data_IF_685035967567
#
_entry.id   IF_685035967567
#
_cell.length_a   1.000
_cell.length_b   1.000
_cell.length_c   1.000
_cell.angle_alpha   90.00
_cell.angle_beta   90.00
_cell.angle_gamma   90.00
#
_symmetry.space_group_name_H-M   'P 1'
#
loop_
_entity.id
_entity.type
_entity.pdbx_description
1 polymer ?
#
# COMPACT_ATOMS: atom_id res chain seq x y z
N UNK A 1 -10.68 -19.66 10.03
CA UNK A 1 -10.07 -18.64 10.11
C UNK A 1 -10.34 -17.90 8.77
N UNK A 2 -11.29 -16.80 8.31
CA UNK A 2 -10.82 -16.50 6.87
C UNK A 2 -9.75 -15.16 7.13
N UNK A 3 -8.69 -15.76 6.17
CA UNK A 3 -7.67 -14.35 6.43
C UNK A 3 -8.00 -13.09 5.69
N UNK A 4 -7.96 -12.16 6.40
CA UNK A 4 -8.02 -10.80 5.84
C UNK A 4 -7.07 -10.41 5.04
N UNK A 5 -7.75 -10.35 3.86
CA UNK A 5 -6.90 -9.43 2.48
C UNK A 5 -6.41 -8.67 2.66
N UNK A 6 -5.47 -8.24 2.88
CA UNK A 6 -5.00 -6.66 3.18
C UNK A 6 -4.48 -6.17 1.78
N UNK A 7 -4.48 -5.14 1.83
CA UNK A 7 -3.87 -3.96 0.81
C UNK A 7 -2.10 -4.37 0.70
N UNK A 8 -2.19 -4.46 -0.49
CA UNK A 8 -0.37 -4.53 -0.67
C UNK A 8 0.71 -3.46 0.13
N UNK A 9 -0.26 -1.91 0.22
CA UNK A 9 0.78 -1.73 0.97
C UNK A 9 0.82 -1.53 2.07
N UNK A 10 -0.17 -2.02 3.14
CA UNK A 10 -0.13 -2.30 4.55
C UNK A 10 0.71 -3.52 4.51
N UNK A 11 0.49 -4.64 3.52
CA UNK A 11 1.34 -5.99 3.87
C UNK A 11 2.34 -5.46 3.91
N UNK A 12 2.98 -4.78 2.84
CA UNK A 12 4.39 -4.46 2.36
C UNK A 12 5.10 -4.07 4.23
N UNK A 13 4.19 -2.93 4.91
CA UNK A 13 4.84 -2.25 5.50
C UNK A 13 5.14 -3.61 6.97
N UNK A 14 3.69 -4.43 7.03
CA UNK A 14 3.56 -5.15 7.91
C UNK A 14 4.86 -6.15 7.51
N UNK A 15 5.28 -6.67 6.57
CA UNK A 15 6.51 -7.20 6.46
C UNK A 15 7.66 -6.92 6.62
N UNK A 16 7.76 -5.61 6.59
CA UNK A 16 9.10 -5.17 7.10
C UNK A 16 9.40 -4.54 8.11
N UNK A 17 8.03 -4.96 9.15
CA UNK A 17 7.74 -4.54 10.33
C UNK A 17 8.49 -5.96 11.21
N UNK A 18 7.98 -7.42 10.59
CA UNK A 18 8.24 -8.44 10.58
C UNK A 18 9.69 -8.71 10.56
N UNK A 19 10.17 -8.21 9.64
CA UNK A 19 11.64 -8.36 9.07
C UNK A 19 12.74 -7.70 10.15
N UNK A 20 11.91 -6.69 10.53
CA UNK A 20 12.65 -5.27 11.66
C UNK A 20 13.05 -5.84 13.22
N UNK A 21 11.63 -7.01 13.14
CA UNK A 21 11.82 -7.96 14.42
C UNK A 21 12.78 -9.23 14.44
N UNK A 22 12.94 -9.76 13.39
CA UNK A 22 13.95 -10.78 13.78
C UNK A 22 14.76 -10.62 13.42
N UNK A 23 15.38 -8.96 12.66
CA UNK A 23 16.62 -8.57 12.54
C UNK A 23 17.11 -7.98 14.25
N UNK A 24 16.18 -7.46 14.78
CA UNK A 24 16.76 -7.57 16.40
C UNK A 24 17.18 -8.07 17.22
N UNK A 25 16.20 -9.49 17.14
CA UNK A 25 16.78 -10.75 17.54
C UNK A 25 18.09 -10.85 17.22
N UNK A 26 18.13 -11.30 15.80
CA UNK A 26 19.68 -11.33 15.15
C UNK A 26 20.67 -10.72 15.95
N UNK A 27 20.39 -9.39 16.31
CA UNK A 27 21.38 -8.32 16.25
C UNK A 27 21.53 -8.74 17.86
N UNK A 28 20.75 -8.86 18.95
CA UNK A 28 20.78 -9.36 20.12
C UNK A 28 21.85 -10.80 20.14
N UNK A 29 21.09 -11.35 19.50
CA UNK A 29 22.07 -12.77 19.35
C UNK A 29 23.58 -12.74 19.04
N UNK A 30 23.76 -11.57 17.92
CA UNK A 30 24.86 -11.14 17.38
C UNK A 30 25.94 -10.75 18.82
N UNK A 31 25.68 -9.90 18.95
CA UNK A 31 25.87 -9.34 20.30
C UNK A 31 27.21 -10.00 21.68
N UNK A 32 25.73 -11.03 21.85
CA UNK A 32 26.20 -12.04 22.94
C UNK A 32 27.11 -13.00 22.22
N UNK A 33 27.43 -13.01 20.82
CA UNK A 33 28.08 -14.22 20.27
C UNK A 33 29.45 -13.46 19.99
N UNK A 34 30.01 -12.34 19.65
CA UNK A 34 30.74 -11.66 19.61
C UNK A 34 31.16 -11.57 20.79
N UNK A 35 30.75 -11.06 22.10
CA UNK A 35 31.31 -11.19 23.09
C UNK A 35 31.72 -12.73 23.58
N UNK A 36 31.05 -13.21 23.30
CA UNK A 36 31.85 -14.88 23.63
C UNK A 36 32.46 -15.67 23.20
N UNK A 37 32.51 -15.53 21.97
CA UNK A 37 33.23 -16.41 20.66
C UNK A 37 33.98 -15.80 19.83
N UNK A 38 34.06 -14.20 20.00
CA UNK A 38 34.49 -13.23 19.04
C UNK A 38 34.27 -12.71 17.76
N UNK A 39 34.43 -11.97 16.87
CA UNK A 39 34.10 -10.86 15.98
C UNK A 39 33.71 -11.65 14.84
N UNK A 40 34.69 -13.05 14.21
CA UNK A 40 33.91 -13.58 12.91
C UNK A 40 32.92 -14.49 13.43
N UNK A 41 32.72 -15.30 14.48
CA UNK A 41 31.74 -15.72 15.06
C UNK A 41 30.43 -14.93 14.95
N UNK A 42 30.65 -13.62 15.54
CA UNK A 42 29.33 -13.12 15.46
C UNK A 42 29.19 -12.36 14.14
N UNK A 43 29.93 -12.12 13.01
CA UNK A 43 29.61 -11.32 11.85
C UNK A 43 29.13 -12.93 11.37
N UNK A 44 29.35 -13.92 11.48
CA UNK A 44 28.88 -15.46 10.63
C UNK A 44 27.51 -15.34 10.94
N UNK A 45 26.91 -15.16 12.25
CA UNK A 45 25.51 -14.87 13.10
C UNK A 45 24.64 -14.16 12.30
N UNK A 46 25.67 -12.70 12.08
CA UNK A 46 24.92 -11.33 11.67
C UNK A 46 24.33 -11.67 10.54
N UNK A 47 24.64 -12.05 9.15
CA UNK A 47 25.02 -12.43 7.63
C UNK A 47 23.77 -13.69 7.72
N UNK A 48 24.12 -14.69 8.18
CA UNK A 48 23.21 -15.92 7.98
C UNK A 48 21.84 -15.36 8.38
N UNK A 49 21.66 -14.52 10.13
CA UNK A 49 20.41 -14.56 10.62
C UNK A 49 19.41 -13.25 10.02
N UNK A 50 20.44 -12.46 8.85
CA UNK A 50 19.72 -11.64 8.51
C UNK A 50 19.41 -11.75 7.20
N UNK A 51 19.90 -12.56 6.73
CA UNK A 51 19.47 -13.86 5.28
C UNK A 51 18.42 -14.37 5.82
N UNK A 52 18.28 -15.66 6.70
CA UNK A 52 17.00 -16.37 7.53
C UNK A 52 15.66 -15.17 7.66
N UNK A 53 16.01 -14.09 7.99
CA UNK A 53 15.32 -12.88 8.41
C UNK A 53 14.23 -12.53 6.72
N UNK A 54 15.53 -12.27 6.25
CA UNK A 54 14.63 -12.02 4.90
C UNK A 54 13.99 -13.02 4.03
N UNK A 55 14.50 -14.06 4.12
CA UNK A 55 13.66 -15.15 3.67
C UNK A 55 12.54 -15.60 4.20
N UNK A 56 12.42 -15.11 5.32
CA UNK A 56 10.90 -16.38 6.18
C UNK A 56 9.89 -14.42 6.23
N UNK A 57 10.86 -13.28 5.48
CA UNK A 57 9.46 -12.25 5.63
C UNK A 57 8.96 -12.36 4.02
N UNK A 58 9.95 -12.92 3.23
CA UNK A 58 9.41 -13.16 1.67
C UNK A 58 8.39 -14.13 1.68
N UNK A 59 8.39 -15.15 2.39
CA UNK A 59 7.83 -16.48 2.48
C UNK A 59 6.21 -15.68 3.36
N UNK A 60 6.36 -15.02 4.19
CA UNK A 60 5.12 -14.25 5.34
C UNK A 60 4.06 -14.05 4.15
N UNK A 61 3.25 -14.86 3.91
CA UNK A 61 2.23 -14.09 2.97
C UNK A 61 0.63 -13.48 3.74
N UNK A 62 0.61 -13.92 5.28
CA UNK A 62 -0.65 -13.16 6.07
C UNK A 62 -0.09 -13.17 7.36
N UNK A 63 -0.40 -12.11 7.77
CA UNK A 63 -0.78 -11.69 9.41
C UNK A 63 -1.93 -11.76 10.19
N UNK A 64 -1.83 -12.16 11.34
CA UNK A 64 -2.91 -12.18 11.88
C UNK A 64 -2.82 -11.29 12.71
N UNK A 65 -4.18 -10.38 12.70
CA UNK A 65 -4.68 -9.02 12.85
C UNK A 65 -4.36 -8.84 14.35
N UNK A 66 -4.82 -7.75 14.86
CA UNK A 66 -4.67 -7.68 16.41
C UNK A 66 -6.04 -8.65 16.91
N UNK A 67 -5.29 -8.69 18.33
CA UNK A 67 -7.15 -8.82 19.16
C UNK A 67 -8.07 -8.06 19.24
N UNK A 68 -9.38 -8.54 18.75
CA UNK A 68 -10.57 -7.44 18.57
C UNK A 68 -10.56 -6.94 19.59
N UNK A 69 -10.86 -7.51 21.11
CA UNK A 69 -10.83 -7.27 22.26
C UNK A 69 -9.98 -6.19 23.00
N UNK A 70 -8.70 -6.21 22.09
CA UNK A 70 -7.65 -5.13 22.73
C UNK A 70 -7.58 -4.17 21.88
N UNK A 71 -8.15 -4.75 20.50
CA UNK A 71 -8.44 -3.08 19.70
C UNK A 71 -9.88 -2.59 19.64
N UNK A 72 -11.47 -2.98 20.12
CA UNK A 72 -12.07 -2.32 20.46
C UNK A 72 -12.11 -1.55 21.80
N UNK A 73 -10.99 -1.78 22.53
CA UNK A 73 -10.70 -1.03 23.90
C UNK A 73 -10.09 -0.24 23.85
N UNK A 74 -8.75 -0.41 22.69
CA UNK A 74 -8.55 1.00 22.29
C UNK A 74 -8.68 2.15 21.42
N UNK A 75 -9.71 1.23 20.75
CA UNK A 75 -10.41 2.42 19.87
C UNK A 75 -11.73 3.30 20.72
N UNK A 76 -12.41 2.70 21.97
CA UNK A 76 -13.25 3.64 22.58
C UNK A 76 -12.44 4.57 23.11
N UNK A 77 -11.26 4.36 24.28
CA UNK A 77 -10.29 5.24 25.12
C UNK A 77 -10.10 5.99 23.84
N UNK A 78 -9.75 5.69 22.77
CA UNK A 78 -9.04 6.71 21.59
C UNK A 78 -10.21 7.81 20.92
N UNK A 79 -11.31 7.13 20.31
CA UNK A 79 -12.43 8.03 20.35
C UNK A 79 -12.88 9.02 21.14
N UNK A 80 -12.99 8.67 22.66
CA UNK A 80 -13.66 9.52 23.58
C UNK A 80 -12.44 11.20 23.85
N UNK A 81 -11.32 11.42 23.39
CA UNK A 81 -10.08 11.70 23.39
C UNK A 81 -9.50 12.42 22.17
N UNK A 82 -9.98 12.12 20.55
CA UNK A 82 -9.51 12.67 19.80
C UNK A 82 -10.62 12.32 18.74
N UNK A 83 -11.24 12.92 18.03
CA UNK A 83 -12.09 13.23 17.10
C UNK A 83 -11.72 14.36 15.45
N UNK A 84 -10.05 14.03 15.95
CA UNK A 84 -9.84 14.60 14.39
C UNK A 84 -10.02 13.53 13.22
N UNK A 85 -9.98 13.52 11.70
CA UNK A 85 -10.08 13.20 10.84
C UNK A 85 -9.66 12.41 10.67
N UNK A 86 -8.00 12.16 11.13
CA UNK A 86 -7.29 11.47 11.14
C UNK A 86 -7.36 10.40 11.64
N UNK A 87 -7.97 10.60 12.83
CA UNK A 87 -8.19 9.50 14.16
C UNK A 87 -9.45 8.89 13.63
N UNK A 88 -10.98 9.18 12.85
CA UNK A 88 -11.90 8.41 12.60
C UNK A 88 -11.63 7.45 11.56
N UNK A 89 -10.13 8.09 10.45
CA UNK A 89 -9.80 7.34 9.24
C UNK A 89 -9.64 5.95 9.62
N UNK A 90 -8.78 6.28 10.76
CA UNK A 90 -7.57 4.97 11.21
C UNK A 90 -8.96 3.88 11.69
N UNK A 91 -9.99 4.83 13.12
CA UNK A 91 -11.32 3.85 13.19
C UNK A 91 -12.11 3.23 12.16
N UNK A 92 -12.20 3.79 10.91
CA UNK A 92 -13.16 3.01 9.98
C UNK A 92 -11.98 2.23 8.89
N UNK A 93 -11.02 2.24 9.19
CA UNK A 93 -10.26 0.99 8.55
C UNK A 93 -9.84 0.05 9.58
N UNK A 94 -10.03 0.30 10.83
CA UNK A 94 -9.93 -0.67 11.68
C UNK A 94 -11.05 -1.50 11.67
N UNK A 95 -12.50 -0.80 11.75
CA UNK A 95 -13.97 -1.58 11.70
C UNK A 95 -13.88 -2.07 10.09
N UNK A 96 -13.43 -1.69 9.21
CA UNK A 96 -13.53 -2.84 7.94
C UNK A 96 -12.40 -3.52 7.65
N UNK A 97 -11.13 -3.33 8.29
CA UNK A 97 -10.09 -4.88 8.06
C UNK A 97 -10.04 -5.68 9.20
N UNK A 98 -9.99 -5.39 10.52
CA UNK A 98 -10.00 -6.05 11.65
C UNK A 98 -11.15 -6.76 12.11
N UNK A 99 -12.13 -5.93 12.12
CA UNK A 99 -13.51 -6.13 12.43
C UNK A 99 -14.55 -6.61 11.16
N UNK A 100 -14.39 -6.59 9.68
CA UNK A 100 -15.10 -7.15 9.14
C UNK A 100 -16.47 -6.37 9.54
N UNK A 101 -16.70 -4.95 9.66
CA UNK A 101 -17.91 -4.18 9.55
C UNK A 101 -17.91 -3.09 8.54
N UNK A 102 -18.06 -3.48 7.30
CA UNK A 102 -18.19 -2.52 6.37
C UNK A 102 -18.99 -1.54 6.77
N UNK A 103 -20.87 -2.05 6.56
CA UNK A 103 -21.73 -0.80 7.21
C UNK A 103 -21.19 -0.23 8.20
N UNK A 104 -20.56 -0.22 9.33
CA UNK A 104 -20.81 0.39 10.40
C UNK A 104 -19.45 1.56 10.18
N UNK A 105 -18.05 1.08 9.36
CA UNK A 105 -17.08 1.57 8.84
C UNK A 105 -17.44 3.12 7.86
N UNK A 106 -18.41 2.78 6.97
CA UNK A 106 -18.54 3.47 5.90
C UNK A 106 -19.87 4.26 6.64
N UNK A 107 -21.10 3.94 7.55
CA UNK A 107 -21.57 4.97 8.18
C UNK A 107 -21.09 6.13 9.40
N UNK A 108 -19.98 5.62 9.86
CA UNK A 108 -19.24 6.03 10.32
C UNK A 108 -18.48 7.45 9.44
N UNK A 109 -17.61 6.96 8.40
CA UNK A 109 -17.15 8.17 7.51
C UNK A 109 -18.21 8.76 7.11
N UNK A 110 -19.66 8.80 6.32
CA UNK A 110 -20.49 9.71 5.60
C UNK A 110 -20.67 10.60 6.80
N UNK A 111 -21.12 10.45 8.11
CA UNK A 111 -21.03 11.18 9.01
C UNK A 111 -20.38 12.62 9.18
N UNK A 112 -18.97 12.24 9.15
CA UNK A 112 -18.04 13.27 8.79
C UNK A 112 -17.72 13.43 7.22
N UNK A 113 -18.54 13.07 6.44
CA UNK A 113 -18.65 13.90 4.85
C UNK A 113 -18.69 15.53 4.52
N UNK A 114 -19.42 16.21 5.40
CA UNK A 114 -19.69 17.33 5.42
C UNK A 114 -18.57 18.21 5.54
N UNK A 115 -17.47 17.96 6.45
CA UNK A 115 -16.17 18.37 6.41
C UNK A 115 -15.40 18.70 5.35
N UNK A 116 -15.22 17.73 4.44
CA UNK A 116 -14.71 17.96 2.79
C UNK A 116 -13.16 17.13 3.19
N UNK A 117 -13.05 17.08 4.74
CA UNK A 117 -11.58 16.47 4.98
C UNK A 117 -11.05 15.35 3.81
N UNK A 118 -9.76 15.62 3.06
CA UNK A 118 -9.40 14.95 1.95
C UNK A 118 -9.00 13.21 2.29
N UNK A 119 -8.55 12.96 4.13
CA UNK A 119 -8.34 11.90 4.40
C UNK A 119 -10.01 10.69 4.52
N UNK A 120 -10.79 11.58 5.07
CA UNK A 120 -11.87 10.72 5.29
C UNK A 120 -12.61 10.45 3.83
N UNK A 121 -12.43 11.51 3.06
CA UNK A 121 -13.50 10.83 1.69
C UNK A 121 -12.34 10.16 0.64
N UNK A 122 -10.99 9.84 0.84
CA UNK A 122 -10.19 9.18 0.31
C UNK A 122 -10.38 7.55 0.95
N UNK A 123 -10.33 7.46 2.15
CA UNK A 123 -10.51 6.20 2.92
C UNK A 123 -12.05 5.91 2.65
N UNK A 124 -12.93 6.53 2.33
CA UNK A 124 -14.65 6.04 2.12
C UNK A 124 -14.55 5.96 0.71
N UNK A 125 -13.89 6.69 -0.04
CA UNK A 125 -13.89 6.33 -1.74
C UNK A 125 -13.08 5.29 -1.95
N UNK A 126 -12.20 4.53 -0.60
CA UNK A 126 -11.57 3.43 -1.29
C UNK A 126 -11.90 2.09 -0.56
N UNK A 127 -12.96 2.25 1.11
CA UNK A 127 -13.77 1.21 1.14
C UNK A 127 -15.14 1.17 0.06
N UNK A 128 -15.73 2.07 -0.13
CA UNK A 128 -16.63 2.26 -1.52
C UNK A 128 -16.34 1.52 -2.61
N UNK A 129 -15.32 1.45 -2.94
CA UNK A 129 -14.53 0.67 -4.01
C UNK A 129 -14.47 -0.45 -3.99
N UNK A 130 -13.76 -1.14 -3.14
CA UNK A 130 -13.74 -2.75 -2.69
C UNK A 130 -15.09 -3.07 -2.44
N UNK A 131 -16.44 -2.24 -1.25
CA UNK A 131 -17.72 -3.27 -1.71
C UNK A 131 -18.16 -2.81 -3.06
N UNK A 132 -17.36 -3.18 -4.03
CA UNK A 132 -17.97 -2.68 -5.43
C UNK A 132 -18.77 -1.30 -5.34
N UNK A 133 -19.26 -0.51 -4.84
CA UNK A 133 -20.17 1.12 -4.91
C UNK A 133 -18.96 1.50 -5.65
N UNK A 134 -19.04 1.18 -6.90
CA UNK A 134 -17.97 2.36 -7.93
C UNK A 134 -18.12 3.59 -8.27
N UNK A 135 -19.80 3.72 -8.35
CA UNK A 135 -20.23 4.94 -8.63
C UNK A 135 -20.39 6.03 -7.35
N UNK A 136 -21.07 5.70 -6.19
CA UNK A 136 -20.84 6.08 -4.63
C UNK A 136 -19.21 6.64 -4.78
N UNK A 137 -18.23 5.77 -4.57
CA UNK A 137 -16.73 6.24 -4.63
C UNK A 137 -16.36 7.29 -5.69
N UNK A 138 -17.10 7.27 -6.65
CA UNK A 138 -16.56 8.77 -7.58
C UNK A 138 -17.31 9.68 -7.25
N UNK A 139 -18.38 9.52 -6.63
CA UNK A 139 -18.96 11.04 -5.66
C UNK A 139 -18.61 11.42 -5.23
N UNK A 140 -17.73 10.70 -4.05
CA UNK A 140 -17.94 11.27 -3.05
C UNK A 140 -16.11 11.17 -2.76
N UNK A 141 -15.56 11.25 -3.98
CA UNK A 141 -13.55 11.53 -4.39
C UNK A 141 -14.03 12.99 -4.98
N UNK A 142 -14.81 13.19 -5.88
CA UNK A 142 -15.03 14.28 -7.33
C UNK A 142 -15.71 15.33 -6.73
N UNK A 143 -16.26 15.08 -5.84
CA UNK A 143 -16.97 16.52 -5.64
C UNK A 143 -16.74 17.04 -4.05
N UNK A 144 -15.64 16.40 -3.54
CA UNK A 144 -14.58 17.22 -3.03
C UNK A 144 -13.90 18.27 -3.31
N UNK A 145 -13.71 19.86 -2.81
CA UNK A 145 -12.90 20.68 -3.43
C UNK A 145 -11.67 20.47 -2.98
N UNK A 146 -10.96 19.64 -2.60
CA UNK A 146 -9.46 19.24 -2.55
C UNK A 146 -9.25 18.01 -3.54
N UNK A 147 -10.09 17.38 -4.71
CA UNK A 147 -10.07 16.15 -5.65
C UNK A 147 -8.97 16.23 -6.29
N UNK A 148 -8.42 17.52 -6.76
CA UNK A 148 -7.89 17.63 -7.56
C UNK A 148 -6.15 17.88 -7.22
N UNK A 149 -5.85 18.01 -6.18
CA UNK A 149 -4.86 18.93 -5.42
C UNK A 149 -4.27 17.29 -3.75
N UNK A 150 -4.87 17.00 -3.54
CA UNK A 150 -4.38 15.77 -2.37
C UNK A 150 -4.26 14.66 -3.32
N UNK A 151 -2.97 14.07 -3.81
CA UNK A 151 -1.85 13.19 -4.56
C UNK A 151 -3.07 11.60 -4.13
N UNK A 152 -3.04 11.26 -2.82
CA UNK A 152 -3.45 10.16 -2.35
C UNK A 152 -5.08 10.59 -3.07
N UNK A 153 -6.26 11.18 -2.99
CA UNK A 153 -7.57 11.28 -3.53
C UNK A 153 -7.31 10.92 -5.03
N UNK A 154 -6.31 11.91 -6.08
CA UNK A 154 -6.25 11.57 -7.41
C UNK A 154 -5.61 10.22 -7.45
N UNK A 155 -5.07 9.20 -6.95
CA UNK A 155 -4.64 7.76 -6.66
C UNK A 155 -5.83 7.35 -6.72
N UNK A 156 -6.79 7.12 -5.66
CA UNK A 156 -7.94 6.25 -5.38
C UNK A 156 -9.19 6.84 -6.47
N UNK A 157 -9.44 8.22 -7.47
CA UNK A 157 -9.77 8.56 -8.20
C UNK A 157 -9.54 7.51 -9.38
N UNK A 158 -8.14 7.81 -9.31
CA UNK A 158 -7.46 6.88 -10.84
C UNK A 158 -8.43 5.30 -10.38
N UNK A 159 -7.79 4.65 -9.26
CA UNK A 159 -8.73 3.25 -9.09
C UNK A 159 -9.90 3.18 -9.28
N UNK A 160 -10.87 4.00 -9.02
CA UNK A 160 -12.33 4.08 -9.85
C UNK A 160 -12.50 4.56 -11.07
N UNK A 161 -11.69 5.21 -11.28
CA UNK A 161 -11.77 5.15 -13.12
C UNK A 161 -11.25 3.41 -13.84
N UNK A 162 -10.70 3.22 -13.53
CA UNK A 162 -10.06 2.07 -13.62
C UNK A 162 -11.07 0.32 -13.48
N UNK A 163 -11.88 1.03 -12.62
CA UNK A 163 -13.31 0.13 -11.90
C UNK A 163 -13.76 0.20 -13.16
N UNK A 164 -14.08 1.73 -13.92
CA UNK A 164 -15.29 2.22 -15.00
C UNK A 164 -14.69 1.74 -16.29
N UNK A 165 -13.60 1.27 -16.24
CA UNK A 165 -12.96 1.08 -17.93
C UNK A 165 -12.74 2.56 -18.46
N UNK A 166 -12.46 3.69 -17.79
CA UNK A 166 -12.03 5.08 -18.26
C UNK A 166 -10.38 5.07 -18.16
N UNK A 167 -10.06 3.71 -18.57
CA UNK A 167 -8.11 3.93 -18.31
C UNK A 167 -7.30 5.23 -18.98
N UNK A 168 -7.65 6.07 -19.86
CA UNK A 168 -7.18 6.97 -20.41
C UNK A 168 -6.80 8.31 -19.07
N UNK A 169 -7.95 8.25 -18.42
CA UNK A 169 -8.20 9.26 -17.21
C UNK A 169 -7.70 8.95 -16.17
N UNK A 170 -7.72 7.48 -15.75
CA UNK A 170 -6.92 7.29 -15.13
C UNK A 170 -5.46 7.16 -14.87
N UNK A 171 -4.73 7.20 -15.86
CA UNK A 171 -3.25 7.11 -16.12
C UNK A 171 -3.22 8.39 -15.78
N UNK A 172 -3.98 9.69 -16.31
CA UNK A 172 -3.48 11.01 -15.66
C UNK A 172 -3.72 11.20 -14.61
N UNK A 173 -4.53 10.96 -13.90
CA UNK A 173 -5.03 11.24 -12.57
C UNK A 173 -3.46 10.27 -11.84
N UNK A 174 -3.29 9.07 -12.09
CA UNK A 174 -2.26 8.71 -11.93
C UNK A 174 -0.66 9.34 -11.64
N UNK A 175 -0.59 9.96 -12.96
CA UNK A 175 0.78 10.76 -12.90
C UNK A 175 0.26 11.93 -12.37
N UNK A 176 -0.61 12.44 -12.60
CA UNK A 176 -0.46 14.04 -11.45
C UNK A 176 -0.31 13.49 -10.25
N UNK A 177 -1.06 12.28 -9.70
CA UNK A 177 -0.65 11.80 -8.18
C UNK A 177 0.54 11.68 -7.85
N UNK A 178 1.54 10.78 -8.59
CA UNK A 178 3.06 11.08 -8.49
C UNK A 178 3.97 12.48 -8.81
N UNK A 179 3.31 13.23 -9.84
CA UNK A 179 3.85 14.79 -9.87
C UNK A 179 3.66 15.47 -8.64
N UNK A 180 2.69 15.13 -8.00
CA UNK A 180 1.77 16.52 -6.77
C UNK A 180 2.63 15.81 -5.46
N UNK A 181 3.33 14.30 -5.60
CA UNK A 181 3.65 13.62 -4.11
C UNK A 181 5.38 14.27 -4.28
N UNK A 182 5.45 14.10 -5.56
CA UNK A 182 6.89 14.77 -5.70
C UNK A 182 7.45 16.36 -4.87
N UNK A 183 6.04 17.23 -5.40
CA UNK A 183 5.85 18.61 -4.77
C UNK A 183 5.82 18.65 -3.09
N UNK A 184 5.00 18.10 -3.02
CA UNK A 184 4.34 18.34 -1.28
C UNK A 184 4.04 17.04 -0.41
N UNK A 185 4.11 15.49 -1.29
CA UNK A 185 4.52 14.43 -0.35
C UNK A 185 2.68 13.73 -0.25
N UNK A 186 2.85 12.78 -0.05
CA UNK A 186 1.48 12.59 0.93
C UNK A 186 0.93 12.53 1.82
N UNK A 187 0.05 12.77 2.55
CA UNK A 187 -0.92 13.21 3.65
C UNK A 187 0.00 12.43 4.84
N UNK A 188 -0.11 12.87 6.07
CA UNK A 188 0.72 13.04 7.12
C UNK A 188 -0.56 11.61 7.98
N UNK A 189 0.04 10.31 8.18
CA UNK A 189 -1.17 9.29 8.72
C UNK A 189 -0.81 9.45 10.32
N UNK A 190 -0.45 10.39 10.89
CA UNK A 190 -0.08 10.20 12.61
C UNK A 190 0.61 8.81 12.87
N UNK A 191 1.68 8.24 12.15
CA UNK A 191 2.47 7.29 12.34
C UNK A 191 3.10 7.36 12.91
N UNK A 192 4.28 7.07 13.62
CA UNK A 192 5.69 7.09 13.79
C UNK A 192 6.50 7.37 12.48
N UNK A 193 7.49 8.32 12.38
CA UNK A 193 8.34 9.25 11.06
C UNK A 193 8.42 7.48 10.27
N UNK A 194 9.14 6.74 10.49
CA UNK A 194 9.45 5.57 10.24
C UNK A 194 8.59 4.81 8.99
N UNK A 195 7.44 4.78 9.81
CA UNK A 195 6.14 3.86 9.42
C UNK A 195 5.28 4.48 8.06
N UNK A 196 5.19 6.00 8.27
CA UNK A 196 5.10 7.33 7.48
C UNK A 196 5.94 6.88 6.13
N UNK A 197 7.14 6.97 6.51
CA UNK A 197 8.44 6.70 5.32
C UNK A 197 8.46 5.33 4.44
N UNK A 198 7.93 4.45 5.33
CA UNK A 198 7.54 3.06 4.60
C UNK A 198 6.09 2.84 3.96
N UNK A 199 5.33 3.94 4.64
CA UNK A 199 3.78 3.59 4.07
C UNK A 199 3.83 4.74 2.87
N UNK A 200 4.66 5.55 2.35
CA UNK A 200 4.78 6.59 1.52
C UNK A 200 5.55 6.23 0.28
N UNK A 201 6.75 5.06 0.63
CA UNK A 201 7.15 4.15 -0.53
C UNK A 201 6.17 3.00 -0.73
N UNK A 202 5.36 2.16 -0.53
CA UNK A 202 4.44 1.77 -0.34
C UNK A 202 2.98 1.74 -1.54
N UNK A 203 2.95 2.97 -1.52
CA UNK A 203 1.73 3.92 -1.99
C UNK A 203 2.75 4.86 -3.48
N UNK A 204 3.50 5.33 -3.00
CA UNK A 204 4.46 5.02 -4.65
C UNK A 204 4.50 4.18 -5.68
N UNK A 205 5.02 3.16 -5.08
CA UNK A 205 4.93 1.41 -5.73
C UNK A 205 4.18 1.23 -6.15
N UNK A 206 2.76 1.44 -5.68
CA UNK A 206 1.05 0.80 -5.91
C UNK A 206 0.92 1.59 -7.39
N UNK A 207 1.11 2.99 -7.35
CA UNK A 207 0.33 3.45 -7.95
C UNK A 207 1.55 3.78 -9.46
N UNK A 208 2.46 3.84 -9.17
CA UNK A 208 3.21 3.05 -10.43
C UNK A 208 2.81 1.83 -10.85
N UNK A 209 2.62 1.00 -10.04
CA UNK A 209 1.88 -0.36 -10.74
C UNK A 209 1.02 -0.06 -11.59
N UNK A 210 -0.04 0.25 -10.59
CA UNK A 210 -1.50 0.72 -11.45
C UNK A 210 -1.23 1.64 -12.81
N UNK A 211 -0.70 2.70 -12.34
CA UNK A 211 0.08 3.73 -13.87
C UNK A 211 0.03 2.45 -14.93
N UNK A 212 1.32 1.54 -14.69
CA UNK A 212 1.87 0.46 -15.60
C UNK A 212 0.80 -0.37 -16.14
N UNK A 213 -0.29 -0.79 -15.22
CA UNK A 213 -1.29 -1.46 -15.82
C UNK A 213 -2.26 -0.68 -17.10
N UNK A 214 -2.47 0.69 -16.37
CA UNK A 214 -3.17 1.59 -17.36
C UNK A 214 -2.51 1.56 -18.72
N UNK A 215 -0.80 2.00 -18.65
CA UNK A 215 -0.18 1.88 -19.39
C UNK A 215 0.05 0.85 -20.47
N UNK A 216 -0.32 -0.67 -20.27
CA UNK A 216 -0.27 -1.73 -20.73
C UNK A 216 -1.81 -2.02 -21.58
N UNK A 217 -2.59 -1.71 -20.79
CA UNK A 217 -4.76 -1.02 -21.33
C UNK A 217 -4.30 -0.42 -22.49
N UNK A 218 -3.53 0.75 -22.52
CA UNK A 218 -2.87 1.36 -23.61
C UNK A 218 -2.10 1.28 -24.98
N UNK A 219 -1.70 0.32 -24.97
CA UNK A 219 -0.56 -0.98 -25.51
C UNK A 219 0.50 -0.01 -25.76
N UNK A 220 1.04 1.32 -24.70
CA UNK A 220 2.12 1.58 -24.01
C UNK A 220 3.14 0.98 -23.82
N UNK A 221 3.45 -0.44 -24.03
CA UNK A 221 4.64 -1.60 -23.56
C UNK A 221 5.68 -0.53 -23.03
N UNK A 222 6.24 0.59 -23.66
CA UNK A 222 7.36 1.20 -22.83
C UNK A 222 7.37 1.70 -22.10
N UNK A 223 6.13 2.57 -21.64
CA UNK A 223 5.57 2.89 -20.79
C UNK A 223 5.57 2.24 -19.47
N UNK A 224 4.62 1.25 -19.99
CA UNK A 224 4.49 0.29 -18.95
C UNK A 224 5.31 -0.67 -18.29
N UNK A 225 6.30 -0.80 -18.97
CA UNK A 225 7.86 -1.60 -18.20
C UNK A 225 8.57 -0.34 -17.79
N UNK A 226 8.89 0.79 -17.90
CA UNK A 226 9.22 2.19 -16.99
C UNK A 226 8.85 1.82 -15.75
N UNK A 227 7.23 2.01 -15.49
CA UNK A 227 6.54 2.20 -14.58
C UNK A 227 6.70 0.90 -13.76
N UNK A 228 6.47 -0.24 -14.47
CA UNK A 228 6.70 -1.62 -13.34
C UNK A 228 8.18 -1.32 -12.57
N UNK A 229 9.34 -1.19 -13.36
CA UNK A 229 10.96 -1.15 -12.85
C UNK A 229 10.55 0.06 -11.49
N UNK A 230 9.90 1.40 -11.81
CA UNK A 230 9.75 2.28 -11.00
C UNK A 230 9.35 1.79 -9.63
N UNK A 231 8.11 1.49 -9.59
CA UNK A 231 7.49 0.79 -8.13
C UNK A 231 8.30 -0.21 -7.83
N UNK A 232 8.88 -1.49 -9.04
CA UNK A 232 9.26 -2.65 -8.25
C UNK A 232 10.61 -2.04 -6.96
N UNK A 233 11.65 -1.11 -7.59
CA UNK A 233 12.65 -0.57 -7.33
C UNK A 233 11.98 0.19 -5.74
N UNK A 234 11.10 0.32 -5.34
CA UNK A 234 10.59 0.85 -4.35
C UNK A 234 9.99 -0.21 -3.32
N UNK A 235 10.28 -1.17 -3.67
CA UNK A 235 9.87 -2.84 -2.62
C UNK A 235 11.04 -3.99 -2.53
N UNK A 236 11.13 -3.51 -1.15
CA UNK A 236 12.82 -4.47 -0.92
C UNK A 236 12.10 -6.19 -0.64
N UNK A 237 10.71 -6.47 -1.23
CA UNK A 237 10.43 -7.25 -1.48
C UNK A 237 10.13 -8.04 -2.52
N UNK A 238 10.75 -8.65 -3.00
CA UNK A 238 10.27 -8.97 -4.90
C UNK A 238 9.30 -10.01 -4.88
N UNK A 239 8.51 -10.58 -3.93
CA UNK A 239 7.25 -11.49 -4.01
C UNK A 239 5.62 -10.28 -4.11
N UNK A 240 6.80 -9.12 -3.82
CA UNK A 240 5.52 -7.92 -4.47
C UNK A 240 5.57 -7.41 -5.74
N UNK A 241 6.60 -7.66 -6.67
CA UNK A 241 7.11 -6.90 -7.59
C UNK A 241 5.89 -7.75 -8.89
N UNK A 242 6.00 -6.40 -9.92
CA UNK A 242 4.86 -6.87 -10.59
C UNK A 242 5.52 -6.54 -12.34
N UNK A 243 5.60 -7.47 -13.08
CA UNK A 243 5.95 -7.62 -14.42
C UNK A 243 5.07 -7.35 -15.70
N UNK A 244 6.04 -6.74 -16.66
CA UNK A 244 4.99 -5.90 -17.81
C UNK A 244 4.68 -7.66 -18.66
N UNK A 245 3.45 -7.81 -19.11
CA UNK A 245 3.14 -8.77 -19.96
C UNK A 245 4.34 -9.03 -21.00
N UNK A 246 4.67 -10.39 -21.58
CA UNK A 246 5.78 -10.07 -22.41
C UNK A 246 4.99 -10.11 -23.81
N UNK A 247 5.56 -9.09 -24.78
CA UNK A 247 4.91 -8.86 -26.10
C UNK A 247 5.33 -9.66 -26.47
N UNK A 248 4.12 -11.54 -27.29
CA UNK A 248 4.19 -12.38 -27.68
C UNK A 248 4.45 -11.84 -29.22
N UNK A 249 4.22 -11.21 -29.79
CA UNK A 249 4.12 -10.63 -31.33
C UNK A 249 5.74 -9.93 -31.72
N UNK A 250 6.89 -10.05 -30.59
CA UNK A 250 8.16 -9.75 -31.38
C UNK A 250 8.54 -11.55 -31.33
N UNK A 251 8.32 -12.65 -30.81
CA UNK A 251 8.78 -13.85 -31.33
C UNK A 251 8.70 -14.51 -32.04
N UNK A 252 7.17 -14.47 -32.88
CA UNK A 252 7.05 -14.65 -33.80
C UNK A 252 7.43 -13.55 -35.67
N UNK A 253 7.81 -12.58 -35.30
CA UNK A 253 8.60 -12.08 -36.25
C UNK A 253 10.10 -12.28 -36.98
N UNK A 254 10.68 -13.22 -35.87
CA UNK A 254 12.05 -13.85 -35.71
C UNK A 254 12.12 -14.91 -36.50
N UNK A 255 11.23 -15.96 -37.18
CA UNK A 255 10.78 -16.86 -37.18
C UNK A 255 10.56 -17.02 -38.87
N UNK A 256 10.34 -15.94 -39.56
CA UNK A 256 9.94 -15.63 -40.47
C UNK A 256 11.19 -15.21 -41.92
N UNK A 257 12.13 -14.95 -41.57
CA UNK A 257 13.29 -14.67 -42.82
C UNK A 257 14.37 -15.70 -42.36
N UNK A 258 14.21 -16.69 -43.07
CA UNK A 258 14.91 -18.44 -42.68
C UNK A 258 14.19 -19.36 -43.63
N UNK A 259 13.77 -19.41 -45.01
CA UNK A 259 13.87 -20.41 -46.25
C UNK A 259 14.32 -19.27 -47.24
#
# INVERSE_FOLDING_TARGET
MRSVQFDLEILYVQKLYFFMYLATLTLLATTITTWRFGLNSGLHLLLGGLCVSYVAMIKKKTFTPPEKKVTAKRMARAISQDTSPMSIARFASQLYYYFQAPTIAISLLEKFLPSHDPLLCTTLGDILLKEGNTIRALYVLRDNPHSLVDPLMLATQGRVLVQVGKIPEAAQLFERSLHLEQQHGFPHSGSHWLTQKILTLSYKASIHHSLADCYVWLEDLPQAKRHYRAGNRLLLDPSLWRHCPVDENHSAKSNKNSY
#
